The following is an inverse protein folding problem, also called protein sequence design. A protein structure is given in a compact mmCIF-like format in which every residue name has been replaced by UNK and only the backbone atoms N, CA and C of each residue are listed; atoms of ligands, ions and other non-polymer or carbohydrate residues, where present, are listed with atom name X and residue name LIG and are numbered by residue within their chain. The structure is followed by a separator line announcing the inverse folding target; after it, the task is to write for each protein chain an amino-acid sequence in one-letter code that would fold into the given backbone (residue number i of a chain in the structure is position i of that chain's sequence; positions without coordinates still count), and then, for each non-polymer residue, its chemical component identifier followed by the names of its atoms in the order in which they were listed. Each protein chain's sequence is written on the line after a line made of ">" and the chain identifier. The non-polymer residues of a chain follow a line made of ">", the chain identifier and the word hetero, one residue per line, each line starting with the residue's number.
data_IF_048407217994
#
_entry.id   IF_048407217994
#
_cell.length_a   1.000
_cell.length_b   1.000
_cell.length_c   1.000
_cell.angle_alpha   90.00
_cell.angle_beta   90.00
_cell.angle_gamma   90.00
#
_symmetry.space_group_name_H-M   'P 1'
#
loop_
_entity.id
_entity.type
_entity.pdbx_description
1 polymer ?
#
# COMPACT_ATOMS: atom_id res chain seq x y z
N UNK A 1 36.51 -75.30 -21.16
CA UNK A 1 35.04 -76.14 -21.32
C UNK A 1 34.00 -76.01 -21.44
N UNK A 2 33.37 -74.77 -22.51
CA UNK A 2 33.06 -75.66 -23.93
C UNK A 2 31.81 -76.74 -23.24
N UNK A 3 30.58 -76.03 -23.75
CA UNK A 3 29.55 -77.23 -24.40
C UNK A 3 28.15 -75.90 -24.42
N UNK A 4 28.25 -76.18 -25.95
CA UNK A 4 27.19 -74.89 -26.94
C UNK A 4 26.56 -76.03 -27.36
N UNK A 5 24.94 -75.44 -27.42
CA UNK A 5 23.88 -76.07 -28.05
C UNK A 5 22.85 -76.51 -27.53
N UNK A 6 21.56 -75.64 -27.66
CA UNK A 6 20.18 -75.69 -27.14
C UNK A 6 19.27 -74.74 -28.08
N UNK A 7 19.22 -75.45 -29.31
CA UNK A 7 18.13 -74.63 -30.22
C UNK A 7 16.59 -74.84 -29.95
N UNK A 8 16.01 -73.86 -29.94
CA UNK A 8 14.75 -73.93 -30.92
C UNK A 8 13.30 -74.01 -28.75
N UNK A 9 12.58 -72.95 -28.72
CA UNK A 9 11.59 -72.82 -28.95
C UNK A 9 10.95 -71.40 -28.91
N UNK A 10 10.61 -71.11 -30.00
CA UNK A 10 10.12 -69.72 -29.88
C UNK A 10 8.42 -69.41 -29.34
N UNK A 11 8.94 -69.23 -28.14
CA UNK A 11 7.22 -68.66 -27.16
C UNK A 11 7.06 -67.35 -27.49
N UNK A 12 6.07 -67.57 -28.60
CA UNK A 12 5.57 -66.80 -29.22
C UNK A 12 4.75 -65.64 -28.01
N UNK A 13 5.92 -64.82 -27.61
CA UNK A 13 5.19 -63.41 -26.55
C UNK A 13 3.65 -62.79 -27.27
N UNK A 14 3.21 -63.51 -26.45
CA UNK A 14 0.92 -62.49 -26.41
C UNK A 14 1.59 -61.73 -25.79
N UNK A 15 2.02 -60.23 -26.18
CA UNK A 15 2.22 -58.99 -26.37
C UNK A 15 0.75 -58.75 -26.19
N UNK A 16 -0.08 -59.21 -24.77
CA UNK A 16 -1.62 -57.98 -24.47
C UNK A 16 -0.93 -57.12 -24.69
N UNK A 17 -1.27 -55.90 -25.64
CA UNK A 17 -0.84 -54.53 -25.49
C UNK A 17 -2.21 -53.83 -24.51
N UNK A 18 -1.65 -54.41 -23.26
CA UNK A 18 -2.20 -52.82 -22.38
C UNK A 18 -1.54 -51.97 -22.48
N UNK A 19 -2.15 -50.67 -22.92
CA UNK A 19 -1.67 -49.15 -23.08
C UNK A 19 -1.60 -48.76 -21.44
N UNK A 20 -0.72 -48.82 -20.93
CA UNK A 20 -0.73 -48.23 -19.60
C UNK A 20 -0.47 -46.38 -19.96
N UNK A 21 -1.94 -45.81 -20.26
CA UNK A 21 -1.97 -44.09 -20.33
C UNK A 21 -1.08 -44.06 -19.14
N UNK A 22 -0.29 -42.98 -19.44
CA UNK A 22 0.70 -42.25 -18.32
C UNK A 22 -0.92 -41.05 -17.86
N UNK A 23 -0.90 -41.12 -16.11
CA UNK A 23 -1.56 -40.30 -15.67
C UNK A 23 -1.29 -38.53 -15.58
N UNK A 24 -1.71 -37.62 -16.95
CA UNK A 24 -1.56 -35.76 -17.12
C UNK A 24 -0.05 -36.16 -17.29
N UNK A 25 -0.53 -36.14 -18.57
CA UNK A 25 0.30 -35.27 -19.56
C UNK A 25 -0.61 -34.45 -20.36
N UNK A 26 -1.00 -33.22 -20.63
CA UNK A 26 -1.92 -32.36 -21.61
C UNK A 26 -0.73 -31.92 -22.28
N UNK A 27 0.07 -32.90 -23.26
CA UNK A 27 0.08 -32.40 -24.73
C UNK A 27 -0.44 -32.52 -26.03
N UNK A 28 -0.45 -31.00 -26.43
CA UNK A 28 -1.76 -30.67 -27.43
C UNK A 28 -0.83 -29.71 -28.06
N UNK A 29 -0.11 -29.99 -29.32
CA UNK A 29 0.60 -28.86 -29.96
C UNK A 29 -0.66 -28.26 -31.03
N UNK A 30 -1.36 -27.26 -30.78
CA UNK A 30 -2.77 -26.73 -31.54
C UNK A 30 -2.85 -25.20 -31.47
N UNK A 31 -3.80 -24.50 -32.06
CA UNK A 31 -4.16 -23.37 -31.86
C UNK A 31 -5.71 -23.62 -30.84
N UNK A 32 -5.33 -23.63 -29.45
CA UNK A 32 -5.94 -23.74 -28.38
C UNK A 32 -6.97 -22.94 -28.63
N UNK A 33 -8.09 -22.63 -28.34
CA UNK A 33 -9.59 -21.95 -28.24
C UNK A 33 -9.49 -21.93 -26.33
N UNK A 34 -9.02 -20.86 -25.89
CA UNK A 34 -8.85 -20.61 -24.45
C UNK A 34 -10.12 -20.57 -24.30
N UNK A 35 -10.96 -21.95 -23.81
CA UNK A 35 -12.18 -21.53 -23.12
C UNK A 35 -11.79 -21.70 -21.42
N UNK A 36 -12.38 -20.91 -20.71
CA UNK A 36 -12.22 -20.90 -19.69
C UNK A 36 -13.66 -20.59 -18.86
N UNK A 37 -13.45 -20.89 -18.05
CA UNK A 37 -14.58 -20.15 -16.77
C UNK A 37 -14.08 -19.03 -15.87
N UNK A 38 -15.66 -18.52 -16.15
CA UNK A 38 -15.67 -16.58 -15.34
C UNK A 38 -15.53 -17.22 -13.72
N UNK A 39 -14.85 -17.96 -13.40
CA UNK A 39 -14.60 -17.67 -12.06
C UNK A 39 -13.07 -17.14 -11.93
N UNK A 40 -13.72 -15.90 -10.71
CA UNK A 40 -12.29 -15.27 -10.28
C UNK A 40 -11.20 -15.55 -9.05
N UNK A 41 -10.64 -16.35 -9.20
CA UNK A 41 -9.55 -16.81 -8.81
C UNK A 41 -7.96 -16.51 -9.20
N UNK A 42 -7.78 -15.13 -8.46
CA UNK A 42 -6.55 -14.47 -8.99
C UNK A 42 -5.26 -15.03 -9.14
N UNK A 43 -4.50 -15.22 -9.62
CA UNK A 43 -2.72 -15.36 -9.86
C UNK A 43 -1.99 -14.47 -10.55
N UNK A 44 -0.94 -14.29 -10.02
CA UNK A 44 0.13 -13.91 -10.41
C UNK A 44 1.08 -14.36 -11.09
N UNK A 45 1.41 -13.85 -12.25
CA UNK A 45 2.04 -14.56 -12.59
C UNK A 45 3.50 -14.00 -13.22
N UNK A 46 4.73 -14.91 -13.17
CA UNK A 46 6.46 -14.48 -13.04
C UNK A 46 6.44 -13.72 -14.16
N UNK A 47 5.51 -13.19 -15.27
CA UNK A 47 5.52 -12.26 -16.01
C UNK A 47 5.28 -10.69 -15.36
N UNK A 48 4.62 -10.93 -14.04
CA UNK A 48 4.23 -9.71 -13.02
C UNK A 48 2.74 -9.39 -13.83
N UNK A 49 2.03 -10.22 -14.37
CA UNK A 49 0.90 -10.23 -14.71
C UNK A 49 -0.11 -10.86 -14.09
N UNK A 50 -0.89 -10.22 -13.42
CA UNK A 50 -2.65 -10.79 -12.49
C UNK A 50 -3.50 -11.24 -13.83
N UNK A 51 -3.82 -12.61 -13.46
CA UNK A 51 -4.59 -13.55 -14.30
C UNK A 51 -6.17 -13.53 -13.57
N UNK A 52 -7.03 -13.78 -14.21
CA UNK A 52 -8.73 -13.86 -13.37
C UNK A 52 -8.32 -15.04 -12.38
N UNK A 53 -8.27 -16.24 -13.42
CA UNK A 53 -7.80 -17.56 -12.61
C UNK A 53 -6.79 -18.30 -13.12
N UNK A 54 -6.13 -19.60 -13.00
CA UNK A 54 -5.38 -20.55 -13.43
C UNK A 54 -5.27 -20.34 -15.24
N UNK A 55 -6.78 -21.19 -15.44
CA UNK A 55 -6.42 -20.90 -16.82
C UNK A 55 -6.42 -19.94 -18.00
N UNK A 56 -6.66 -18.57 -17.24
CA UNK A 56 -6.11 -17.31 -18.20
C UNK A 56 -4.73 -17.39 -18.19
N UNK A 57 -3.92 -17.61 -17.24
CA UNK A 57 -2.66 -17.44 -16.84
C UNK A 57 -2.02 -18.61 -18.12
N UNK A 58 -2.41 -20.13 -18.06
CA UNK A 58 -1.80 -20.94 -18.89
C UNK A 58 -2.48 -20.70 -20.22
N UNK A 59 -3.56 -20.21 -20.50
CA UNK A 59 -3.65 -20.01 -21.86
C UNK A 59 -2.76 -18.79 -22.65
N UNK A 60 -2.33 -17.50 -21.79
CA UNK A 60 -0.99 -16.93 -22.05
C UNK A 60 0.37 -17.68 -22.07
N UNK A 61 0.07 -19.06 -21.67
CA UNK A 61 1.66 -19.21 -21.77
C UNK A 61 2.54 -19.38 -20.70
N UNK A 62 2.09 -18.70 -19.74
CA UNK A 62 2.48 -18.65 -18.27
C UNK A 62 2.50 -19.85 -17.37
N UNK A 63 3.63 -20.46 -17.25
CA UNK A 63 3.87 -21.38 -16.45
C UNK A 63 3.85 -21.21 -14.75
N UNK A 64 5.01 -20.43 -14.21
CA UNK A 64 4.72 -20.24 -13.08
C UNK A 64 3.71 -18.97 -12.06
N UNK A 65 3.87 -18.99 -11.04
CA UNK A 65 3.03 -18.15 -10.40
C UNK A 65 2.60 -18.13 -9.22
N UNK A 66 2.31 -17.34 -7.99
CA UNK A 66 1.63 -16.83 -7.05
C UNK A 66 0.03 -16.96 -7.49
N UNK A 67 -0.22 -17.50 -5.51
CA UNK A 67 -1.93 -17.31 -5.65
C UNK A 67 -1.95 -14.97 -5.62
N UNK A 68 -3.37 -15.09 -5.56
CA UNK A 68 -3.64 -13.73 -5.66
C UNK A 68 -3.14 -12.82 -7.19
N UNK A 69 -3.42 -11.42 -6.77
CA UNK A 69 -3.09 -10.54 -7.43
C UNK A 69 -1.53 -10.13 -7.62
N UNK A 70 -0.82 -9.52 -8.39
CA UNK A 70 0.10 -9.03 -8.52
C UNK A 70 0.51 -7.53 -7.86
N UNK A 71 1.45 -7.80 -7.20
CA UNK A 71 1.64 -6.29 -5.97
C UNK A 71 1.23 -6.16 -5.05
N UNK A 72 0.26 -7.40 -4.97
CA UNK A 72 -0.09 -7.47 -3.29
C UNK A 72 0.40 -8.72 -2.79
N UNK A 73 1.13 -8.49 -1.28
CA UNK A 73 1.80 -9.28 -0.33
C UNK A 73 0.88 -10.40 -0.92
N UNK A 74 1.59 -12.15 -1.14
CA UNK A 74 0.84 -13.34 -0.77
C UNK A 74 1.04 -13.05 0.76
N UNK A 75 -0.42 -13.28 1.35
CA UNK A 75 -0.60 -13.20 2.97
C UNK A 75 -0.15 -15.02 3.95
N UNK A 76 1.26 -15.45 3.47
CA UNK A 76 1.69 -16.70 3.53
C UNK A 76 2.73 -16.30 4.74
N UNK A 77 2.78 -15.46 5.73
CA UNK A 77 3.59 -14.73 6.63
C UNK A 77 4.20 -16.03 7.27
N UNK A 78 5.99 -15.69 7.58
CA UNK A 78 6.74 -16.74 8.90
C UNK A 78 5.90 -16.67 10.22
N UNK A 79 5.79 -17.27 10.98
CA UNK A 79 5.59 -17.65 12.36
C UNK A 79 6.75 -16.76 13.37
N UNK A 80 7.26 -15.81 12.51
CA UNK A 80 8.62 -15.47 13.12
C UNK A 80 8.17 -14.10 13.88
N UNK A 81 8.43 -13.70 15.33
CA UNK A 81 8.25 -12.64 16.02
C UNK A 81 9.54 -11.65 15.74
N UNK A 82 8.67 -10.57 15.31
CA UNK A 82 9.93 -9.51 15.04
C UNK A 82 8.89 -8.62 14.61
N UNK A 83 8.39 -7.86 16.04
CA UNK A 83 7.39 -6.87 16.33
C UNK A 83 7.52 -5.40 15.19
N UNK A 84 6.44 -4.95 14.74
CA UNK A 84 6.48 -3.84 13.88
C UNK A 84 4.87 -2.90 14.29
N UNK A 85 5.37 -1.65 14.24
CA UNK A 85 3.58 -0.74 14.64
C UNK A 85 3.16 0.21 13.43
N UNK A 86 1.72 -0.40 13.25
CA UNK A 86 1.53 0.04 11.85
C UNK A 86 0.58 1.57 12.28
N UNK A 87 0.66 2.72 11.27
CA UNK A 87 0.13 3.87 11.34
C UNK A 87 -1.31 3.61 11.44
N UNK A 88 -2.29 2.94 11.65
CA UNK A 88 -3.58 2.43 12.68
C UNK A 88 -3.41 2.08 14.06
N UNK A 89 -1.83 1.84 14.92
CA UNK A 89 -1.85 2.03 16.09
C UNK A 89 -1.79 -0.03 16.24
N UNK A 90 -1.87 -0.70 15.91
CA UNK A 90 -2.18 -2.20 16.07
C UNK A 90 -0.40 -2.86 15.89
N UNK A 91 -0.06 -3.33 16.42
CA UNK A 91 1.12 -3.96 16.77
C UNK A 91 0.95 -5.89 16.02
N UNK A 92 1.86 -5.43 14.64
CA UNK A 92 2.03 -6.48 13.96
C UNK A 92 2.82 -7.81 14.58
N UNK A 93 3.03 -9.06 14.03
CA UNK A 93 3.68 -9.87 14.51
C UNK A 93 5.30 -9.61 13.67
N UNK A 94 5.06 -9.29 12.72
CA UNK A 94 6.17 -8.99 12.08
C UNK A 94 6.06 -8.15 10.51
N UNK A 95 6.79 -7.73 9.70
CA UNK A 95 6.43 -6.61 8.44
C UNK A 95 5.85 -7.69 7.56
N UNK A 96 5.51 -8.59 7.40
CA UNK A 96 5.18 -9.63 6.82
C UNK A 96 3.36 -9.40 6.88
N UNK A 97 2.88 -10.09 8.13
CA UNK A 97 1.68 -9.46 8.55
C UNK A 97 0.86 -7.91 8.11
N UNK A 98 1.99 -7.24 8.70
CA UNK A 98 1.70 -5.47 8.62
C UNK A 98 1.57 -5.25 7.47
N UNK A 99 2.19 -5.90 5.94
CA UNK A 99 1.72 -5.64 4.77
C UNK A 99 0.58 -6.39 4.37
N UNK A 100 0.45 -7.69 5.07
CA UNK A 100 -0.60 -8.33 4.81
C UNK A 100 -1.89 -7.64 5.31
N UNK A 101 -1.76 -7.21 5.91
CA UNK A 101 -3.10 -6.32 6.72
C UNK A 101 -3.16 -5.11 6.27
N UNK A 102 -2.67 -4.28 4.88
CA UNK A 102 -2.85 -3.47 4.08
C UNK A 102 -2.06 -1.76 4.90
N UNK A 103 -1.49 -2.26 5.72
CA UNK A 103 -1.61 -0.96 6.60
C UNK A 103 0.21 -0.54 6.83
N UNK A 104 0.02 0.71 6.73
CA UNK A 104 1.58 1.80 6.50
C UNK A 104 1.97 1.04 7.87
N UNK A 105 3.47 1.13 7.65
CA UNK A 105 4.66 1.06 8.68
C UNK A 105 4.74 2.36 9.48
N UNK A 106 4.55 1.97 10.83
CA UNK A 106 5.03 3.26 11.58
C UNK A 106 6.66 3.43 12.09
N UNK A 107 6.84 2.24 12.87
CA UNK A 107 8.05 2.30 13.46
C UNK A 107 8.26 0.27 13.87
N UNK A 108 9.70 0.25 14.18
CA UNK A 108 9.78 -1.16 14.99
C UNK A 108 9.59 -1.16 15.74
N UNK A 109 9.26 -2.60 16.11
CA UNK A 109 9.03 -2.98 17.65
C UNK A 109 7.14 -2.57 17.85
N UNK A 110 6.71 -2.96 18.82
CA UNK A 110 5.67 -3.15 19.40
C UNK A 110 4.94 -1.65 19.08
N UNK A 111 3.93 -1.12 19.17
CA UNK A 111 3.23 0.09 19.44
C UNK A 111 3.34 0.43 20.79
N UNK A 112 3.89 1.41 21.22
CA UNK A 112 3.96 1.78 22.85
C UNK A 112 3.08 3.02 23.24
N UNK A 113 2.11 3.25 23.05
CA UNK A 113 1.25 3.88 22.64
C UNK A 113 -0.08 4.34 22.23
N UNK A 114 -0.96 4.89 23.46
CA UNK A 114 -2.41 5.04 23.24
C UNK A 114 -2.66 5.89 21.55
N UNK A 115 -3.54 4.94 20.75
CA UNK A 115 -3.54 5.52 19.28
C UNK A 115 -3.26 7.27 18.66
N UNK A 116 -3.23 8.05 19.38
CA UNK A 116 -3.07 9.80 19.36
C UNK A 116 -1.66 10.12 18.99
N UNK A 117 -0.52 9.24 18.97
CA UNK A 117 0.93 9.63 19.01
C UNK A 117 1.43 8.82 17.79
N UNK A 118 0.98 7.99 16.67
CA UNK A 118 1.90 7.57 15.49
C UNK A 118 2.10 9.02 14.87
N UNK A 119 2.52 9.81 15.04
CA UNK A 119 3.24 10.54 14.23
C UNK A 119 4.32 10.73 14.41
N UNK A 120 5.95 10.53 13.56
CA UNK A 120 7.12 10.01 13.76
C UNK A 120 7.15 11.26 14.52
N UNK A 121 8.63 11.32 15.23
CA UNK A 121 9.36 12.17 15.92
C UNK A 121 10.06 13.06 14.53
N UNK A 122 9.43 13.60 13.89
CA UNK A 122 10.22 14.42 12.69
C UNK A 122 8.56 14.85 11.76
N UNK A 123 7.73 14.64 11.80
CA UNK A 123 6.25 15.19 11.27
C UNK A 123 5.45 15.45 12.27
N UNK A 124 6.11 16.47 13.45
CA UNK A 124 4.96 17.17 13.55
C UNK A 124 3.97 17.63 12.96
N UNK A 125 2.87 17.93 13.34
CA UNK A 125 1.50 18.65 12.92
C UNK A 125 1.71 19.01 11.90
N UNK A 126 1.56 18.49 10.07
CA UNK A 126 1.72 19.38 9.28
C UNK A 126 0.16 18.88 9.04
N UNK A 127 -0.61 20.44 9.66
CA UNK A 127 -1.74 21.06 9.76
C UNK A 127 -0.77 21.20 8.05
N UNK A 128 -1.69 20.89 7.34
CA UNK A 128 -1.37 21.31 5.84
C UNK A 128 -0.72 22.45 5.68
N UNK A 129 0.51 22.60 5.81
CA UNK A 129 1.02 24.10 5.10
C UNK A 129 0.86 24.55 4.53
N UNK A 130 -0.83 24.86 4.09
CA UNK A 130 -1.18 25.49 2.91
C UNK A 130 -0.35 27.19 2.81
N UNK A 131 0.50 27.23 1.84
CA UNK A 131 1.40 28.08 1.42
C UNK A 131 0.46 29.11 1.47
N UNK A 132 0.85 30.51 2.18
CA UNK A 132 -0.08 31.42 2.40
C UNK A 132 0.05 32.45 1.15
N UNK A 133 -1.02 31.91 0.22
CA UNK A 133 -0.89 32.41 -0.89
C UNK A 133 -1.78 33.94 -0.64
N UNK A 134 -1.31 34.72 -0.98
CA UNK A 134 -2.20 36.29 -0.59
C UNK A 134 -1.55 36.82 -1.85
N UNK A 135 -2.59 38.02 -2.31
CA UNK A 135 -2.62 38.68 -3.57
C UNK A 135 -1.93 39.99 -2.63
N UNK A 136 -1.03 40.59 -3.62
CA UNK A 136 -0.33 42.20 -3.38
C UNK A 136 -1.11 42.93 -2.69
N UNK A 137 -2.25 42.68 -2.82
CA UNK A 137 -3.37 44.32 -2.90
C UNK A 137 -3.12 44.89 -1.36
N UNK A 138 -2.89 46.09 -1.66
CA UNK A 138 -2.72 46.86 -0.28
C UNK A 138 -4.51 47.32 -0.08
N UNK A 139 -4.85 46.76 0.81
CA UNK A 139 -6.34 46.60 1.41
C UNK A 139 -5.76 46.56 3.30
N UNK A 140 -5.23 47.69 4.17
CA UNK A 140 -4.65 46.85 5.21
C UNK A 140 -5.51 46.90 6.20
N UNK A 141 -5.45 46.06 7.25
CA UNK A 141 -6.38 46.30 8.45
C UNK A 141 -5.23 45.81 9.99
N UNK A 142 -6.43 46.17 10.83
CA UNK A 142 -5.46 46.17 11.99
C UNK A 142 -5.69 45.05 12.64
N UNK A 143 -4.63 44.48 13.34
CA UNK A 143 -4.56 42.32 13.77
C UNK A 143 -4.96 43.27 15.81
N UNK A 144 -5.59 42.30 16.70
CA UNK A 144 -5.47 42.19 17.82
C UNK A 144 -4.26 41.98 18.31
N UNK A 145 -3.21 42.16 17.99
CA UNK A 145 -2.02 42.25 18.20
C UNK A 145 -1.13 43.34 18.16
N UNK A 146 -2.20 44.44 17.42
CA UNK A 146 -1.57 45.89 17.20
C UNK A 146 -0.55 46.23 16.01
N UNK A 147 -0.45 45.13 15.20
CA UNK A 147 -0.02 45.20 13.91
C UNK A 147 -0.84 45.06 12.99
N UNK A 148 -0.05 45.44 11.76
CA UNK A 148 -0.94 46.13 10.28
C UNK A 148 -0.72 44.92 9.48
N UNK A 149 -1.54 44.23 8.93
CA UNK A 149 -1.49 43.36 7.51
C UNK A 149 -1.65 44.23 6.58
N UNK A 150 -1.33 43.81 5.83
CA UNK A 150 -1.53 44.41 4.19
C UNK A 150 -2.85 44.15 3.30
N UNK A 151 -2.97 42.91 4.21
CA UNK A 151 -4.71 42.71 3.53
C UNK A 151 -5.01 41.40 4.42
N UNK A 152 -6.51 41.44 4.71
CA UNK A 152 -7.29 40.10 5.52
C UNK A 152 -6.54 39.04 5.26
N UNK A 153 -6.16 38.72 3.83
CA UNK A 153 -5.46 37.27 3.56
C UNK A 153 -4.35 37.33 4.85
N UNK A 154 -3.68 38.11 4.62
CA UNK A 154 -2.32 37.95 5.21
C UNK A 154 -2.56 38.12 6.65
N UNK A 155 -3.43 38.94 7.21
CA UNK A 155 -4.40 38.40 8.53
C UNK A 155 -4.48 37.37 8.69
N UNK A 156 -5.49 36.18 8.28
CA UNK A 156 -5.66 35.03 8.12
C UNK A 156 -4.96 33.96 8.26
N UNK A 157 -3.69 34.23 7.24
CA UNK A 157 -2.49 33.63 7.29
C UNK A 157 -2.11 33.40 8.58
N UNK A 158 -1.92 35.02 9.47
CA UNK A 158 -0.92 34.63 10.40
C UNK A 158 -1.64 33.73 11.68
N UNK A 159 -3.11 33.87 11.48
CA UNK A 159 -4.18 33.88 12.51
C UNK A 159 -3.77 31.97 12.56
N UNK A 160 -3.58 31.23 11.28
CA UNK A 160 -3.58 30.09 11.57
C UNK A 160 -2.78 29.73 12.14
N UNK A 161 -1.19 30.09 12.87
CA UNK A 161 -0.38 30.02 13.60
C UNK A 161 -0.59 30.52 15.22
N UNK A 162 -1.64 31.85 15.54
CA UNK A 162 -1.67 32.17 16.13
C UNK A 162 -3.14 32.13 16.57
N UNK A 163 -3.88 31.53 17.19
CA UNK A 163 -5.52 31.12 17.70
C UNK A 163 -6.01 32.53 18.07
N UNK A 164 -5.35 33.26 19.15
CA UNK A 164 -5.51 35.00 19.36
C UNK A 164 -5.28 35.98 18.64
N UNK A 165 -5.10 35.80 17.21
CA UNK A 165 -4.99 36.81 16.35
C UNK A 165 -6.40 36.66 15.76
N UNK A 166 -6.85 38.25 15.79
CA UNK A 166 -7.92 38.38 15.10
C UNK A 166 -8.31 39.74 14.52
N UNK A 167 -9.06 40.20 14.33
CA UNK A 167 -8.82 41.45 13.17
C UNK A 167 -9.60 42.36 14.16
N UNK A 168 -9.06 43.57 14.53
CA UNK A 168 -9.45 44.87 15.37
C UNK A 168 -10.46 45.69 14.70
N UNK A 169 -9.90 46.18 13.28
CA UNK A 169 -10.72 47.07 12.66
C UNK A 169 -10.03 46.94 11.25
N UNK A 170 -10.60 47.97 9.95
CA UNK A 170 -10.38 48.35 9.06
C UNK A 170 -8.96 49.11 9.06
N UNK A 171 -8.02 49.14 8.19
CA UNK A 171 -7.09 50.22 8.18
C UNK A 171 -5.70 49.87 9.02
N UNK A 172 -5.15 50.23 8.58
CA UNK A 172 -3.54 50.52 10.22
C UNK A 172 -4.09 50.92 10.87
N UNK A 173 -3.48 50.13 11.88
CA UNK A 173 -2.56 50.33 13.24
C UNK A 173 -2.63 51.54 13.69
N UNK A 174 -3.06 52.74 14.77
CA UNK A 174 -2.65 53.41 14.86
C UNK A 174 -1.72 53.99 16.06
N UNK A 175 -0.69 52.88 16.09
CA UNK A 175 0.21 53.01 16.90
C UNK A 175 0.00 53.26 18.42
N UNK A 176 -1.54 53.26 19.16
CA UNK A 176 -1.93 53.53 20.53
C UNK A 176 -2.44 52.12 20.65
N UNK A 177 -2.47 51.44 20.21
CA UNK A 177 -3.77 49.98 20.58
C UNK A 177 -2.87 49.24 21.47
N UNK A 178 -1.98 49.26 21.98
CA UNK A 178 -1.32 48.49 22.88
C UNK A 178 -1.73 48.67 24.39
N UNK A 179 -2.53 49.42 24.67
CA UNK A 179 -2.90 49.93 25.66
C UNK A 179 -4.39 50.85 25.92
N UNK A 180 -5.44 49.44 25.76
CA UNK A 180 -6.98 49.76 26.18
C UNK A 180 -7.28 48.57 26.88
N UNK A 181 -6.79 47.62 27.29
CA UNK A 181 -7.61 46.79 28.59
C UNK A 181 -7.52 47.65 29.84
N UNK A 182 -7.87 48.81 29.81
CA UNK A 182 -8.25 49.40 31.21
C UNK A 182 -9.47 49.81 30.85
N UNK A 183 -10.43 49.24 31.52
CA UNK A 183 -12.04 49.50 31.94
C UNK A 183 -11.89 51.01 32.40
N UNK A 184 -12.31 52.13 32.35
CA UNK A 184 -12.27 53.28 33.27
C UNK A 184 -13.89 53.49 32.85
N UNK A 185 -14.50 53.33 34.08
CA UNK A 185 -15.92 54.23 33.94
C UNK A 185 -17.28 53.49 33.71
#
# INVERSE_FOLDING_TARGET
>A
MLTIVGLFCVALVAFVGGATVPEQAHTTPGPHMCICTMEYMPVCGVDGKTYPNMCSMKCEGVAEYHKGICGLPVCACPRIYQPVCGQDGQTYGNSCELRCAGVAFFQEGPCTGTAQTLIPPGVGKRQAVIPCICTFIYQPVCGSNGQTFGNECTLRCDARENPELSKLHEGPCSGTELVTFSPDF
#
